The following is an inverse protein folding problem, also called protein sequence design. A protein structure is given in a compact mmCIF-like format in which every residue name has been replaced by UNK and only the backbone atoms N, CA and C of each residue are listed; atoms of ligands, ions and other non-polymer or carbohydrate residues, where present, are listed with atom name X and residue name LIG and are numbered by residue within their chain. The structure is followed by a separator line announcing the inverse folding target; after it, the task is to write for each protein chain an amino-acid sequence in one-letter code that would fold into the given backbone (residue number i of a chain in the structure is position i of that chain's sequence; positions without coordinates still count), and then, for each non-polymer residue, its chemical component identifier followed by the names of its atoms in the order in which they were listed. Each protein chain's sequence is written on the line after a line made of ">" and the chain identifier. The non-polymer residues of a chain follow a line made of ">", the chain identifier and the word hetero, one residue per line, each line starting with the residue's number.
data_IF_403729892434
#
_entry.id   IF_403729892434
#
_cell.length_a   1.000
_cell.length_b   1.000
_cell.length_c   1.000
_cell.angle_alpha   90.00
_cell.angle_beta   90.00
_cell.angle_gamma   90.00
#
_symmetry.space_group_name_H-M   'P 1'
#
loop_
_entity.id
_entity.type
_entity.pdbx_description
1 polymer ?
#
# COMPACT_ATOMS: atom_id res chain seq x y z
N UNK A 1 -31.78 -17.04 -75.89
CA UNK A 1 -32.62 -16.06 -74.46
C UNK A 1 -31.37 -15.03 -73.88
N UNK A 2 -31.62 -13.44 -74.07
CA UNK A 2 -31.14 -12.63 -73.92
C UNK A 2 -31.68 -12.61 -72.45
N UNK A 3 -30.96 -11.91 -71.57
CA UNK A 3 -31.05 -11.06 -70.38
C UNK A 3 -29.54 -10.59 -69.70
N UNK A 4 -28.69 -9.62 -70.07
CA UNK A 4 -29.03 -8.13 -69.15
C UNK A 4 -28.03 -8.33 -68.29
N UNK A 5 -26.98 -7.35 -68.51
CA UNK A 5 -26.06 -7.00 -67.00
C UNK A 5 -26.87 -6.17 -66.23
N UNK A 6 -27.00 -6.35 -64.88
CA UNK A 6 -27.78 -5.46 -63.62
C UNK A 6 -26.57 -5.54 -62.66
N UNK A 7 -26.21 -3.70 -62.99
CA UNK A 7 -25.95 -3.59 -61.01
C UNK A 7 -26.08 -3.91 -60.37
N UNK A 8 -24.56 -4.03 -60.19
CA UNK A 8 -23.81 -4.02 -58.75
C UNK A 8 -23.75 -2.21 -58.76
N UNK A 9 -24.36 -1.43 -57.60
CA UNK A 9 -24.17 0.05 -57.37
C UNK A 9 -22.65 0.19 -56.50
N UNK A 10 -22.12 1.48 -57.10
CA UNK A 10 -20.83 1.67 -56.42
C UNK A 10 -20.68 1.59 -54.72
N UNK A 11 -21.89 1.19 -54.59
CA UNK A 11 -21.89 1.15 -53.04
C UNK A 11 -21.41 0.00 -51.91
N UNK A 12 -21.50 -1.16 -53.00
CA UNK A 12 -20.64 -2.65 -52.79
C UNK A 12 -19.22 -2.70 -52.78
N UNK A 13 -18.55 -1.65 -53.26
CA UNK A 13 -17.15 -1.62 -53.61
C UNK A 13 -16.37 -0.81 -52.50
N UNK A 14 -17.51 0.29 -52.32
CA UNK A 14 -16.88 0.48 -50.57
C UNK A 14 -17.02 0.18 -49.59
N UNK A 15 -17.98 -0.91 -48.86
CA UNK A 15 -17.86 -1.51 -48.20
C UNK A 15 -16.74 -2.71 -48.35
N UNK A 16 -16.09 -3.43 -49.33
CA UNK A 16 -15.06 -3.87 -49.24
C UNK A 16 -13.82 -3.67 -49.04
N UNK A 17 -13.65 -2.19 -49.34
CA UNK A 17 -12.35 -1.68 -49.31
C UNK A 17 -12.02 -1.35 -47.50
N UNK A 18 -13.41 -0.78 -46.82
CA UNK A 18 -13.52 -0.40 -45.91
C UNK A 18 -13.17 -1.80 -44.70
N UNK A 19 -12.53 -2.86 -45.49
CA UNK A 19 -12.68 -3.97 -44.61
C UNK A 19 -11.37 -4.85 -44.82
N UNK A 20 -10.78 -3.97 -45.58
CA UNK A 20 -9.01 -4.12 -45.58
C UNK A 20 -8.18 -3.43 -45.12
N UNK A 21 -8.86 -1.70 -44.49
CA UNK A 21 -7.90 -1.23 -43.96
C UNK A 21 -8.40 -1.34 -42.56
N UNK A 22 -8.96 -1.73 -42.08
CA UNK A 22 -9.11 -2.39 -40.54
C UNK A 22 -8.72 -2.96 -39.85
N UNK A 23 -7.68 -4.22 -40.74
CA UNK A 23 -7.15 -5.17 -40.91
C UNK A 23 -5.21 -5.17 -40.81
N UNK A 24 -5.12 -4.15 -41.28
CA UNK A 24 -3.89 -3.52 -41.64
C UNK A 24 -3.24 -2.66 -40.55
N UNK A 25 -3.99 -1.94 -39.51
CA UNK A 25 -3.11 -1.46 -38.57
C UNK A 25 -2.82 -1.85 -37.27
N UNK A 26 -4.29 -2.96 -37.07
CA UNK A 26 -3.89 -3.74 -35.84
C UNK A 26 -2.29 -4.42 -35.91
N UNK A 27 -2.14 -5.19 -37.27
CA UNK A 27 -0.94 -6.13 -37.54
C UNK A 27 0.54 -5.42 -37.16
N UNK A 28 0.27 -3.78 -37.70
CA UNK A 28 1.32 -2.89 -37.71
C UNK A 28 2.08 -2.50 -36.10
N UNK A 29 1.06 -2.52 -34.82
CA UNK A 29 1.47 -2.47 -33.81
C UNK A 29 1.89 -3.85 -32.91
N UNK A 30 1.72 -4.80 -33.71
CA UNK A 30 1.75 -5.75 -32.85
C UNK A 30 3.37 -6.42 -33.54
N UNK A 31 3.85 -6.16 -35.11
CA UNK A 31 5.24 -6.33 -35.36
C UNK A 31 6.47 -5.34 -35.00
N UNK A 32 5.87 -4.21 -34.00
CA UNK A 32 7.21 -3.97 -33.35
C UNK A 32 7.78 -4.54 -31.65
N UNK A 33 7.13 -5.72 -31.83
CA UNK A 33 8.05 -6.41 -30.44
C UNK A 33 8.29 -7.33 -30.67
N UNK A 34 8.68 -8.02 -32.12
CA UNK A 34 9.60 -9.36 -31.99
C UNK A 34 10.71 -8.65 -33.09
N UNK A 35 11.52 -7.27 -32.68
CA UNK A 35 12.36 -7.73 -33.04
C UNK A 35 13.47 -7.83 -31.77
N UNK A 36 14.37 -8.25 -32.23
CA UNK A 36 15.11 -9.00 -30.95
C UNK A 36 15.95 -7.88 -30.39
N UNK A 37 16.03 -7.82 -29.19
CA UNK A 37 16.63 -6.72 -28.96
C UNK A 37 18.26 -7.14 -28.84
N UNK A 38 18.64 -6.69 -29.98
CA UNK A 38 19.83 -6.45 -30.12
C UNK A 38 20.02 -4.95 -29.17
N UNK A 39 20.58 -5.11 -27.78
CA UNK A 39 20.71 -3.95 -27.27
C UNK A 39 21.73 -3.09 -28.19
N UNK A 40 20.99 -2.06 -28.65
CA UNK A 40 22.14 -0.90 -29.63
C UNK A 40 23.04 -0.94 -28.03
N UNK A 41 24.34 -0.79 -28.78
CA UNK A 41 25.00 -0.49 -27.62
C UNK A 41 25.27 1.24 -27.94
N UNK A 42 24.73 1.87 -26.98
CA UNK A 42 24.43 3.45 -27.26
C UNK A 42 25.22 3.37 -26.30
N UNK A 43 26.41 4.07 -27.08
CA UNK A 43 27.72 4.80 -26.42
C UNK A 43 27.63 5.29 -25.06
N UNK A 44 28.20 5.08 -24.02
CA UNK A 44 28.01 5.64 -22.76
C UNK A 44 28.21 7.37 -22.59
N UNK A 45 27.36 8.01 -22.33
CA UNK A 45 27.22 9.51 -22.47
C UNK A 45 28.99 9.77 -21.41
N UNK A 46 29.41 11.20 -21.94
CA UNK A 46 30.79 11.56 -21.63
C UNK A 46 30.55 12.76 -21.09
N UNK A 47 29.89 12.59 -19.48
CA UNK A 47 29.69 14.04 -18.59
C UNK A 47 30.93 14.13 -17.25
N UNK A 48 30.98 14.94 -17.56
CA UNK A 48 31.84 15.55 -15.93
C UNK A 48 31.34 15.38 -14.42
N UNK A 49 31.99 14.04 -13.76
CA UNK A 49 31.64 13.56 -12.44
C UNK A 49 32.97 14.02 -11.62
N UNK A 50 32.58 15.19 -10.52
CA UNK A 50 33.22 15.50 -9.58
C UNK A 50 34.63 16.21 -10.30
N UNK A 51 35.05 17.13 -11.35
CA UNK A 51 35.67 17.80 -12.06
C UNK A 51 36.71 16.62 -13.09
N UNK A 52 36.34 15.33 -13.19
CA UNK A 52 36.70 14.49 -14.28
C UNK A 52 35.73 14.13 -15.16
N UNK A 53 35.95 14.24 -16.37
CA UNK A 53 35.01 13.69 -17.26
C UNK A 53 35.21 12.11 -17.94
N UNK A 54 34.13 11.09 -17.82
CA UNK A 54 34.04 10.00 -17.25
C UNK A 54 32.77 9.26 -18.48
N UNK A 55 32.51 8.10 -18.13
CA UNK A 55 31.57 7.69 -19.02
C UNK A 55 30.42 7.49 -17.87
N UNK A 56 28.79 7.81 -18.62
CA UNK A 56 27.77 7.42 -17.81
C UNK A 56 27.00 6.56 -18.62
N UNK A 57 26.36 5.56 -17.80
CA UNK A 57 25.72 4.54 -18.77
C UNK A 57 23.73 4.59 -18.31
N UNK A 58 23.15 4.28 -19.40
CA UNK A 58 21.54 4.17 -18.60
C UNK A 58 21.42 2.84 -17.78
N UNK A 59 20.22 2.79 -17.23
CA UNK A 59 19.72 1.80 -16.15
C UNK A 59 19.59 0.56 -16.98
N UNK A 60 19.24 0.51 -18.56
CA UNK A 60 18.70 -0.48 -19.23
C UNK A 60 20.24 -1.56 -20.19
N UNK A 61 21.21 -0.58 -19.91
CA UNK A 61 22.30 -1.32 -20.58
C UNK A 61 23.52 -2.07 -19.26
N UNK A 62 22.55 -2.44 -18.27
CA UNK A 62 23.83 -2.81 -17.09
C UNK A 62 23.36 -4.28 -16.62
N UNK A 63 24.42 -5.22 -15.81
CA UNK A 63 24.34 -6.40 -15.27
C UNK A 63 23.27 -6.29 -14.20
N UNK A 64 23.50 -5.33 -12.96
CA UNK A 64 23.19 -4.88 -11.86
C UNK A 64 22.81 -3.48 -12.01
N UNK A 65 21.30 -2.81 -11.77
CA UNK A 65 21.08 -1.39 -11.47
C UNK A 65 21.64 -1.23 -10.24
N UNK A 66 22.00 0.11 -9.29
CA UNK A 66 22.10 0.98 -8.62
C UNK A 66 20.94 1.12 -7.49
N UNK A 67 21.31 0.70 -6.80
CA UNK A 67 20.31 0.36 -5.70
C UNK A 67 20.50 1.40 -3.82
N UNK A 68 19.56 1.78 -3.68
CA UNK A 68 19.32 2.80 -2.56
C UNK A 68 19.70 1.62 -1.23
N UNK A 69 20.52 2.30 -0.40
CA UNK A 69 20.53 1.21 1.38
C UNK A 69 18.62 1.16 1.27
N UNK A 70 18.37 -0.23 1.86
CA UNK A 70 17.33 -0.74 1.86
C UNK A 70 16.43 -1.17 0.46
N UNK A 71 16.53 -0.71 -0.71
CA UNK A 71 16.04 -1.03 -1.87
C UNK A 71 15.13 0.48 -1.97
N UNK A 72 14.26 -0.01 -2.86
CA UNK A 72 12.91 1.34 -2.89
C UNK A 72 11.72 1.63 -1.07
N UNK A 73 12.20 0.24 -0.37
CA UNK A 73 11.76 0.95 1.02
C UNK A 73 12.40 1.97 1.72
N UNK A 74 13.83 1.96 1.41
CA UNK A 74 14.62 2.58 2.24
C UNK A 74 14.65 3.96 1.56
N UNK A 75 14.56 4.13 0.17
CA UNK A 75 14.61 4.97 -0.48
C UNK A 75 13.07 5.94 -0.29
N UNK A 76 12.18 5.51 0.01
CA UNK A 76 10.45 5.86 0.32
C UNK A 76 10.53 6.47 1.75
N UNK A 77 11.50 5.99 2.61
CA UNK A 77 11.34 6.13 3.65
C UNK A 77 12.51 7.24 4.31
N UNK A 78 13.43 7.41 2.85
CA UNK A 78 14.41 8.48 3.27
C UNK A 78 13.87 10.01 2.40
N UNK A 79 12.72 10.20 1.67
CA UNK A 79 12.02 10.61 1.17
C UNK A 79 10.95 11.29 2.34
N UNK A 80 10.30 10.27 2.55
CA UNK A 80 9.34 10.75 3.53
C UNK A 80 9.80 11.12 5.09
N UNK A 81 11.10 11.31 5.31
CA UNK A 81 11.77 11.76 6.95
C UNK A 81 12.45 13.25 5.95
N UNK A 82 12.96 13.60 4.75
CA UNK A 82 13.61 14.31 4.69
C UNK A 82 13.12 15.03 3.43
N UNK A 83 12.02 15.21 3.15
CA UNK A 83 11.00 15.83 1.73
C UNK A 83 10.19 17.39 2.25
N UNK A 84 10.35 18.28 2.33
CA UNK A 84 9.59 19.19 2.82
C UNK A 84 8.91 19.87 2.06
N UNK A 85 7.62 19.63 2.10
CA UNK A 85 6.94 20.84 1.25
C UNK A 85 6.64 22.56 1.57
N UNK A 86 7.02 22.93 0.45
CA UNK A 86 7.93 24.24 0.50
C UNK A 86 6.41 24.97 0.43
N UNK A 87 6.08 26.45 1.79
CA UNK A 87 5.14 27.12 2.27
C UNK A 87 4.39 27.91 0.77
N UNK A 88 4.87 28.36 -0.06
CA UNK A 88 5.08 29.00 -1.51
C UNK A 88 3.45 28.34 -2.18
N UNK A 89 4.20 26.70 -2.65
CA UNK A 89 3.60 26.01 -3.27
C UNK A 89 2.13 25.84 -2.11
N UNK A 90 1.98 25.33 -1.06
CA UNK A 90 1.35 24.98 -0.20
C UNK A 90 0.17 25.98 0.15
N UNK A 91 0.58 27.31 0.26
CA UNK A 91 -0.41 28.43 0.17
C UNK A 91 -0.92 28.80 -1.20
N UNK A 92 -0.17 28.02 -2.41
CA UNK A 92 -0.79 28.02 -3.70
C UNK A 92 -1.79 26.79 -4.62
N UNK A 93 -1.63 25.97 -3.01
CA UNK A 93 -2.39 24.57 -3.82
C UNK A 93 -1.67 23.76 -5.21
N UNK A 94 -0.30 24.15 -4.46
CA UNK A 94 0.64 24.17 -6.01
C UNK A 94 0.95 22.47 -5.75
N UNK A 95 0.41 21.15 -6.54
CA UNK A 95 0.80 19.79 -6.38
C UNK A 95 1.27 19.23 -7.66
N UNK A 96 1.98 18.23 -7.55
CA UNK A 96 2.62 17.48 -8.73
C UNK A 96 3.32 16.49 -8.74
N UNK A 97 4.26 15.99 -9.85
CA UNK A 97 5.03 15.24 -9.85
C UNK A 97 6.54 15.37 -10.14
N UNK A 98 7.24 16.03 -9.76
CA UNK A 98 8.59 16.25 -10.37
C UNK A 98 9.76 15.55 -10.92
N UNK A 99 10.46 15.59 -11.94
CA UNK A 99 11.24 13.67 -11.89
C UNK A 99 12.45 14.80 -12.24
N UNK A 100 13.51 13.46 -11.11
CA UNK A 100 14.60 14.10 -11.10
C UNK A 100 15.42 13.07 -11.92
N UNK A 101 16.61 13.77 -12.62
CA UNK A 101 17.59 12.60 -13.20
C UNK A 101 18.66 13.32 -12.71
N UNK A 102 19.64 11.91 -11.82
CA UNK A 102 21.11 12.50 -11.37
C UNK A 102 22.50 11.40 -11.59
N UNK A 103 23.15 10.89 -11.24
CA UNK A 103 24.09 10.29 -11.59
C UNK A 103 24.25 9.54 -10.20
N UNK A 104 24.25 8.57 -10.22
CA UNK A 104 24.56 7.29 -8.83
C UNK A 104 26.34 6.87 -9.30
N UNK A 105 27.45 7.38 -9.00
CA UNK A 105 28.81 7.37 -9.35
C UNK A 105 28.96 6.16 -8.37
N UNK A 106 30.29 5.47 -9.20
CA UNK A 106 30.82 3.58 -8.81
C UNK A 106 30.72 3.97 -7.31
N UNK A 107 31.06 4.72 -6.85
CA UNK A 107 31.28 4.58 -5.19
C UNK A 107 30.07 5.17 -4.60
N UNK A 108 28.58 5.42 -5.25
CA UNK A 108 27.32 4.95 -4.48
C UNK A 108 27.10 6.19 -4.05
N UNK A 109 27.81 7.53 -4.34
CA UNK A 109 27.57 8.94 -4.17
C UNK A 109 26.53 9.80 -5.37
N UNK A 110 25.56 10.36 -5.43
CA UNK A 110 24.92 11.34 -6.38
C UNK A 110 25.56 12.20 -6.52
N UNK A 111 25.52 12.74 -8.03
CA UNK A 111 26.06 13.89 -8.42
C UNK A 111 25.20 14.44 -9.73
N UNK A 112 25.41 15.07 -10.29
CA UNK A 112 24.55 16.17 -11.84
C UNK A 112 23.52 15.63 -11.19
N UNK A 113 22.71 16.55 -10.65
CA UNK A 113 21.11 16.55 -10.12
C UNK A 113 20.50 17.39 -11.40
N UNK A 114 19.47 16.79 -12.01
CA UNK A 114 18.56 17.94 -13.03
C UNK A 114 17.05 17.61 -12.89
N UNK A 115 16.28 18.57 -12.91
CA UNK A 115 15.18 19.08 -13.03
C UNK A 115 14.40 18.14 -14.62
N UNK A 116 13.94 16.95 -14.77
CA UNK A 116 13.81 16.79 -16.22
C UNK A 116 12.21 17.08 -16.48
N UNK A 117 11.64 17.14 -15.43
CA UNK A 117 9.90 17.25 -15.42
C UNK A 117 9.53 18.73 -14.35
N UNK A 118 9.75 19.82 -14.48
CA UNK A 118 8.94 21.24 -13.92
C UNK A 118 7.57 20.74 -13.26
N UNK A 119 7.72 21.50 -12.14
CA UNK A 119 6.09 21.63 -12.07
C UNK A 119 6.12 22.58 -11.53
N UNK A 120 6.81 23.19 -10.68
CA UNK A 120 6.95 24.80 -9.75
C UNK A 120 8.47 24.79 -9.40
N UNK A 121 9.36 25.83 -9.27
CA UNK A 121 10.08 26.41 -8.90
C UNK A 121 10.53 26.07 -7.93
N UNK A 122 9.51 25.86 -6.76
CA UNK A 122 9.78 25.65 -5.44
C UNK A 122 9.39 24.58 -4.98
N UNK A 123 8.79 23.23 -5.63
CA UNK A 123 9.14 22.29 -5.66
C UNK A 123 10.22 21.83 -6.31
N UNK A 124 10.42 21.73 -7.31
CA UNK A 124 11.87 21.62 -7.84
C UNK A 124 12.98 22.02 -7.30
N UNK A 125 13.23 23.50 -6.67
CA UNK A 125 14.44 23.21 -5.64
C UNK A 125 14.52 22.18 -4.52
N UNK A 126 12.94 21.79 -3.96
CA UNK A 126 13.35 20.71 -2.74
C UNK A 126 13.24 19.70 -3.39
N UNK A 127 13.02 19.00 -4.53
CA UNK A 127 13.30 17.75 -5.01
C UNK A 127 14.91 17.37 -5.50
N UNK A 128 15.72 18.74 -6.20
CA UNK A 128 16.66 19.12 -5.69
C UNK A 128 17.61 18.80 -4.77
N UNK A 129 17.07 19.01 -3.82
CA UNK A 129 17.61 19.64 -2.27
C UNK A 129 17.65 18.09 -1.67
N UNK A 130 16.38 17.65 -1.79
CA UNK A 130 16.42 16.01 -1.28
C UNK A 130 17.52 14.98 -2.08
N UNK A 131 17.14 14.79 -2.95
CA UNK A 131 17.88 13.88 -4.16
C UNK A 131 18.94 14.24 -3.99
N UNK A 132 20.01 15.35 -3.65
CA UNK A 132 21.43 15.59 -3.57
C UNK A 132 22.03 15.10 -2.01
N UNK A 133 21.18 14.89 -1.01
CA UNK A 133 21.51 14.26 0.16
C UNK A 133 21.38 13.15 0.68
N UNK A 134 20.50 12.19 -0.84
CA UNK A 134 21.19 10.51 -0.83
C UNK A 134 22.38 10.50 -1.03
N UNK A 135 22.42 9.25 -0.14
CA UNK A 135 24.38 9.03 0.13
C UNK A 135 23.66 7.20 0.05
N UNK A 136 25.23 6.36 0.11
CA UNK A 136 24.97 5.01 0.07
C UNK A 136 24.56 4.21 -0.91
N UNK A 137 24.24 4.65 -1.88
CA UNK A 137 23.42 3.92 -2.59
C UNK A 137 25.02 2.65 -3.03
N UNK A 138 24.40 1.24 -3.44
CA UNK A 138 24.87 0.33 -4.36
C UNK A 138 25.15 0.63 -6.31
N UNK A 139 26.37 0.94 -6.06
CA UNK A 139 26.83 1.17 -7.56
C UNK A 139 26.25 0.17 -8.53
N UNK A 140 25.74 0.76 -9.90
CA UNK A 140 25.40 -0.19 -10.98
C UNK A 140 26.79 -0.92 -11.68
N UNK A 141 26.30 -2.07 -11.83
CA UNK A 141 27.42 -2.79 -12.30
C UNK A 141 27.26 -3.20 -13.56
N UNK A 142 28.20 -3.32 -14.43
CA UNK A 142 28.22 -3.58 -16.26
C UNK A 142 29.70 -4.41 -16.30
N UNK A 143 29.65 -5.24 -17.47
CA UNK A 143 30.79 -6.58 -17.30
C UNK A 143 31.43 -6.66 -15.73
N UNK A 144 30.71 -6.69 -14.87
CA UNK A 144 31.10 -6.97 -13.72
C UNK A 144 31.87 -5.64 -13.24
N UNK A 145 32.35 -4.89 -13.26
CA UNK A 145 32.92 -3.35 -12.91
C UNK A 145 32.24 -2.36 -12.27
N UNK A 146 32.23 -2.02 -11.90
CA UNK A 146 31.33 -0.89 -11.04
C UNK A 146 31.55 0.18 -12.05
N UNK A 147 29.95 0.88 -11.99
CA UNK A 147 30.42 1.91 -13.63
C UNK A 147 29.25 3.32 -13.03
N UNK A 148 29.38 4.52 -13.45
CA UNK A 148 28.71 5.55 -13.18
C UNK A 148 27.36 5.49 -14.14
N UNK A 149 26.36 5.95 -13.27
CA UNK A 149 24.37 5.64 -14.25
C UNK A 149 23.40 6.35 -14.13
N UNK A 150 22.95 6.40 -14.81
CA UNK A 150 21.74 8.04 -14.89
C UNK A 150 20.76 7.12 -13.87
N UNK A 151 20.08 8.09 -13.07
CA UNK A 151 18.92 7.24 -12.00
C UNK A 151 17.96 8.54 -12.55
N UNK A 152 16.81 7.85 -12.46
CA UNK A 152 15.56 9.08 -12.51
C UNK A 152 14.68 8.63 -12.04
N UNK A 153 14.06 9.59 -10.73
CA UNK A 153 13.45 9.48 -9.53
C UNK A 153 12.45 10.86 -9.79
N UNK A 154 11.04 10.10 -9.59
CA UNK A 154 9.91 10.60 -9.29
C UNK A 154 9.60 10.91 -8.17
N UNK A 155 9.89 12.87 -7.84
CA UNK A 155 9.03 13.01 -6.70
C UNK A 155 7.54 13.57 -6.66
N UNK A 156 6.46 13.47 -5.52
CA UNK A 156 5.30 13.26 -5.78
C UNK A 156 5.05 14.59 -4.36
N UNK A 157 4.34 15.40 -4.90
CA UNK A 157 4.10 16.58 -3.95
C UNK A 157 2.43 16.14 -4.03
N UNK A 158 1.91 15.97 -2.55
CA UNK A 158 0.32 16.07 -2.43
C UNK A 158 -0.19 16.93 -1.69
N UNK A 159 -0.73 17.57 -1.43
CA UNK A 159 -1.53 18.75 -0.46
C UNK A 159 -2.49 17.86 0.36
N UNK A 160 -2.56 17.67 1.69
CA UNK A 160 -3.57 17.02 2.25
C UNK A 160 -4.87 18.34 2.31
N UNK A 161 -5.18 18.42 1.95
CA UNK A 161 -6.59 19.67 1.96
C UNK A 161 -7.48 19.43 2.94
N UNK A 162 -7.36 20.35 3.70
CA UNK A 162 -8.67 21.28 4.66
C UNK A 162 -10.21 20.89 4.46
N UNK A 163 -10.24 19.88 5.49
CA UNK A 163 -12.33 19.77 5.52
C UNK A 163 -13.09 21.11 4.90
N UNK A 164 -13.60 20.46 3.93
CA UNK A 164 -15.09 20.97 3.67
C UNK A 164 -15.65 20.23 2.16
N UNK A 165 -15.70 19.24 2.10
CA UNK A 165 -16.14 18.39 0.67
C UNK A 165 -15.21 17.30 -0.15
N UNK A 166 -14.12 16.75 0.28
CA UNK A 166 -13.30 16.09 -0.53
C UNK A 166 -13.89 14.78 -0.27
N UNK A 167 -14.49 14.51 -1.98
CA UNK A 167 -14.71 12.93 -2.15
C UNK A 167 -13.09 12.70 -2.18
N UNK A 168 -12.65 11.91 -1.31
CA UNK A 168 -11.36 11.33 -1.13
C UNK A 168 -11.21 10.47 -2.30
N UNK A 169 -10.35 11.16 -3.56
CA UNK A 169 -9.97 10.52 -4.60
C UNK A 169 -8.23 9.55 -3.97
N UNK A 170 -8.69 8.42 -4.01
CA UNK A 170 -7.75 7.89 -2.77
C UNK A 170 -6.43 8.69 -2.97
N UNK A 171 -4.97 8.14 -2.34
CA UNK A 171 -4.03 7.42 -2.15
C UNK A 171 -3.95 5.92 -2.65
N UNK A 172 -4.50 5.85 -4.11
CA UNK A 172 -4.49 5.43 -4.80
C UNK A 172 -3.38 4.04 -5.08
N UNK A 173 -4.10 2.94 -4.69
CA UNK A 173 -2.81 1.84 -5.14
C UNK A 173 -2.14 2.14 -6.35
N UNK A 174 -0.82 2.41 -5.69
CA UNK A 174 0.63 2.44 -6.89
C UNK A 174 -0.73 1.75 -7.98
N UNK A 175 -0.47 2.42 -9.78
CA UNK A 175 -0.67 1.37 -10.43
C UNK A 175 1.04 0.56 -10.42
N UNK A 176 0.77 -0.30 -9.98
CA UNK A 176 1.77 -1.49 -10.40
C UNK A 176 2.03 -1.44 -11.14
N UNK A 177 2.52 -1.17 -12.48
CA UNK A 177 3.41 -0.97 -13.99
C UNK A 177 4.76 -1.74 -13.40
N UNK A 178 4.95 -2.27 -12.09
CA UNK A 178 5.81 -3.37 -12.34
C UNK A 178 5.49 -4.32 -13.29
N UNK A 179 6.59 -4.45 -14.16
CA UNK A 179 6.73 -5.55 -15.16
C UNK A 179 6.37 -6.61 -14.71
N UNK A 180 6.48 -7.17 -13.34
CA UNK A 180 7.03 -8.80 -13.01
C UNK A 180 4.90 -8.63 -11.95
N UNK A 181 4.52 -7.74 -11.64
CA UNK A 181 2.75 -8.16 -10.84
C UNK A 181 2.30 -8.22 -12.45
N UNK A 182 2.16 -7.20 -13.37
CA UNK A 182 1.37 -7.45 -14.92
C UNK A 182 1.69 -8.73 -15.62
N UNK A 183 2.83 -9.42 -15.50
CA UNK A 183 3.50 -10.76 -16.15
C UNK A 183 3.12 -11.51 -15.63
N UNK A 184 3.00 -11.59 -13.86
CA UNK A 184 2.50 -12.76 -13.20
C UNK A 184 0.16 -12.85 -13.41
N UNK A 185 0.37 -11.47 -13.41
CA UNK A 185 -1.37 -11.72 -14.10
C UNK A 185 -1.69 -12.01 -15.36
N UNK A 186 -0.87 -12.03 -16.25
CA UNK A 186 -1.20 -12.25 -17.47
C UNK A 186 -0.45 -13.82 -17.66
N UNK A 187 0.58 -14.35 -17.06
CA UNK A 187 0.90 -16.00 -17.00
C UNK A 187 -0.57 -16.44 -15.95
N UNK A 188 -1.08 -15.93 -15.07
CA UNK A 188 -2.56 -16.18 -14.52
C UNK A 188 -3.51 -16.56 -15.53
N UNK A 189 -3.97 -15.68 -16.49
CA UNK A 189 -4.91 -15.74 -17.22
C UNK A 189 -4.42 -16.76 -17.77
N UNK A 190 -3.05 -16.98 -18.59
CA UNK A 190 -3.31 -17.71 -20.35
C UNK A 190 -2.90 -19.39 -19.55
N UNK A 191 -2.44 -19.41 -18.16
CA UNK A 191 -2.20 -20.58 -17.34
C UNK A 191 -4.07 -21.18 -17.41
N UNK A 192 -4.85 -20.30 -16.96
CA UNK A 192 -6.33 -20.05 -16.74
C UNK A 192 -7.17 -20.61 -17.95
N UNK A 193 -6.30 -20.47 -19.07
CA UNK A 193 -7.58 -20.65 -20.62
C UNK A 193 -6.58 -21.58 -21.28
N UNK A 194 -5.68 -22.28 -20.46
CA UNK A 194 -4.75 -23.67 -20.65
C UNK A 194 -5.43 -24.71 -19.98
N UNK A 195 -6.70 -24.59 -18.88
CA UNK A 195 -7.33 -25.44 -17.86
C UNK A 195 -6.00 -25.66 -17.14
N UNK A 196 -4.59 -25.41 -16.79
CA UNK A 196 -3.95 -25.05 -16.05
C UNK A 196 -3.84 -24.59 -14.33
N UNK A 197 -4.82 -25.26 -13.68
CA UNK A 197 -5.47 -24.32 -12.67
C UNK A 197 -4.44 -24.38 -11.07
N UNK A 198 -3.55 -25.15 -11.18
CA UNK A 198 -2.44 -24.79 -10.22
C UNK A 198 -1.83 -23.81 -10.74
N UNK A 199 -0.73 -23.78 -12.14
CA UNK A 199 -0.16 -22.86 -12.37
C UNK A 199 -0.78 -21.58 -12.05
N UNK A 200 -2.35 -21.68 -12.57
CA UNK A 200 -2.81 -20.26 -12.84
C UNK A 200 -3.30 -19.74 -10.94
N UNK A 201 -3.25 -20.32 -10.26
CA UNK A 201 -3.11 -20.20 -8.62
C UNK A 201 -1.84 -19.86 -8.17
N UNK A 202 -0.98 -20.41 -8.76
CA UNK A 202 0.62 -20.07 -8.16
C UNK A 202 0.77 -18.87 -8.65
N UNK A 203 0.26 -17.98 -9.95
CA UNK A 203 0.67 -16.85 -10.63
C UNK A 203 -0.40 -15.86 -9.86
N UNK A 204 -1.26 -15.96 -9.56
CA UNK A 204 -2.32 -15.08 -9.07
C UNK A 204 -1.36 -15.08 -7.61
N UNK A 205 -1.28 -15.93 -7.12
CA UNK A 205 -0.51 -16.01 -5.84
C UNK A 205 0.67 -14.58 -5.59
N UNK A 206 1.54 -15.43 -6.34
CA UNK A 206 2.49 -14.40 -6.73
C UNK A 206 2.39 -13.05 -7.15
N UNK A 207 1.41 -12.83 -8.19
CA UNK A 207 1.37 -11.52 -8.65
C UNK A 207 0.60 -10.71 -6.88
N UNK A 208 -0.39 -11.19 -6.30
CA UNK A 208 -0.65 -10.80 -5.20
C UNK A 208 0.41 -10.59 -4.40
N UNK A 209 1.52 -11.39 -4.26
CA UNK A 209 2.89 -10.77 -3.47
C UNK A 209 3.51 -9.80 -3.95
N UNK A 210 3.97 -9.57 -4.96
CA UNK A 210 4.12 -8.65 -5.94
C UNK A 210 3.53 -7.33 -5.64
N UNK A 211 1.95 -7.20 -4.91
CA UNK A 211 0.57 -6.13 -4.95
C UNK A 211 0.32 -6.45 -4.17
N UNK A 212 0.26 -6.76 -2.88
CA UNK A 212 -0.76 -7.17 -1.62
C UNK A 212 -2.33 -6.04 -1.46
N UNK A 213 -2.17 -4.26 -2.28
CA UNK A 213 -2.97 -3.92 -2.42
C UNK A 213 -3.57 -4.16 -3.35
N UNK A 214 -3.86 -4.76 -4.41
CA UNK A 214 -5.11 -5.38 -5.46
C UNK A 214 -5.49 -7.10 -4.87
N UNK A 215 -6.72 -6.63 -4.85
CA UNK A 215 -7.72 -7.96 -4.41
C UNK A 215 -8.11 -8.47 -5.96
N UNK A 216 -7.54 -8.33 -7.24
CA UNK A 216 -7.61 -8.76 -8.41
C UNK A 216 -7.48 -10.49 -7.74
N UNK A 217 -5.74 -10.78 -7.73
CA UNK A 217 -5.84 -12.31 -8.33
C UNK A 217 -5.88 -12.73 -6.89
N UNK A 218 -6.61 -12.53 -6.34
CA UNK A 218 -7.61 -13.17 -4.72
C UNK A 218 -8.84 -13.60 -5.57
N UNK A 219 -9.46 -12.27 -6.81
CA UNK A 219 -10.61 -12.62 -7.05
C UNK A 219 -10.72 -13.90 -7.29
N UNK A 220 -9.67 -13.80 -8.59
CA UNK A 220 -9.02 -14.66 -9.67
C UNK A 220 -9.19 -16.11 -9.03
N UNK A 221 -8.11 -16.65 -8.22
CA UNK A 221 -8.11 -17.50 -7.62
C UNK A 221 -9.74 -17.99 -7.12
N UNK A 222 -10.34 -17.62 -6.17
CA UNK A 222 -11.75 -17.49 -5.59
C UNK A 222 -12.93 -17.94 -6.41
N UNK A 223 -12.39 -17.16 -7.71
CA UNK A 223 -13.79 -17.41 -8.62
C UNK A 223 -13.44 -18.61 -9.41
N UNK A 224 -11.57 -19.30 -9.58
CA UNK A 224 -11.58 -20.35 -10.03
C UNK A 224 -12.08 -21.61 -9.00
N UNK A 225 -11.86 -21.14 -7.80
CA UNK A 225 -12.39 -22.20 -6.76
C UNK A 225 -13.97 -22.55 -6.99
N UNK A 226 -14.39 -21.64 -7.38
CA UNK A 226 -15.87 -21.52 -7.04
C UNK A 226 -16.57 -22.41 -8.23
N UNK A 227 -15.62 -22.26 -9.31
CA UNK A 227 -16.35 -22.62 -10.83
C UNK A 227 -16.41 -24.27 -10.68
N UNK A 228 -15.13 -24.89 -10.06
CA UNK A 228 -14.92 -26.15 -9.47
C UNK A 228 -15.41 -26.74 -8.32
N UNK A 229 -16.53 -26.11 -7.89
CA UNK A 229 -16.97 -26.63 -6.02
C UNK A 229 -16.01 -26.55 -5.30
N UNK A 230 -14.77 -26.00 -4.91
CA UNK A 230 -13.98 -25.87 -4.02
C UNK A 230 -13.75 -24.53 -3.18
N UNK A 231 -15.34 -24.37 -2.63
CA UNK A 231 -15.47 -22.96 -2.42
C UNK A 231 -15.18 -23.19 -0.99
N UNK A 232 -15.40 -24.17 -0.21
CA UNK A 232 -14.16 -24.60 0.98
C UNK A 232 -13.25 -24.53 0.91
N UNK A 233 -12.08 -23.95 0.40
CA UNK A 233 -10.74 -23.42 0.10
C UNK A 233 -10.43 -22.46 0.02
N UNK A 234 -11.77 -21.27 -0.18
CA UNK A 234 -11.35 -19.96 0.10
C UNK A 234 -11.10 -19.37 1.28
N UNK A 235 -11.27 -20.15 2.72
CA UNK A 235 -10.99 -19.31 3.61
C UNK A 235 -9.73 -19.19 3.95
N UNK A 236 -8.73 -20.28 3.41
CA UNK A 236 -7.32 -20.52 3.46
C UNK A 236 -6.67 -19.17 2.41
N UNK A 237 -7.26 -18.87 1.56
CA UNK A 237 -6.81 -18.05 0.34
C UNK A 237 -7.23 -16.64 1.11
N UNK A 238 -8.34 -15.97 1.67
CA UNK A 238 -8.27 -14.74 1.81
C UNK A 238 -7.62 -15.01 3.57
N UNK A 239 -7.21 -15.87 4.47
CA UNK A 239 -5.90 -16.11 5.55
C UNK A 239 -5.20 -15.57 4.88
N UNK A 240 -4.65 -15.97 4.00
CA UNK A 240 -3.22 -15.72 2.88
C UNK A 240 -3.10 -14.13 2.98
N UNK A 241 -4.09 -14.28 2.15
CA UNK A 241 -4.61 -12.96 2.09
C UNK A 241 -4.16 -11.44 2.83
N UNK A 242 -4.99 -11.86 3.65
CA UNK A 242 -4.98 -10.67 5.10
C UNK A 242 -3.66 -11.00 5.87
N UNK A 243 -2.65 -12.03 5.90
CA UNK A 243 -1.32 -12.22 6.40
C UNK A 243 -0.41 -11.70 5.30
N UNK A 244 -0.55 -11.50 4.22
CA UNK A 244 0.26 -11.18 3.31
C UNK A 244 0.29 -9.59 3.21
N UNK A 245 -1.06 -8.89 3.32
CA UNK A 245 -1.57 -7.68 3.35
C UNK A 245 -0.81 -7.19 4.88
N UNK A 246 -0.73 -8.06 5.77
CA UNK A 246 -0.82 -6.69 7.14
C UNK A 246 0.91 -7.31 7.20
N UNK A 247 1.52 -8.46 6.50
CA UNK A 247 3.28 -8.67 6.43
C UNK A 247 3.66 -7.36 5.76
N UNK A 248 2.97 -6.93 4.47
CA UNK A 248 3.53 -5.97 3.90
C UNK A 248 3.52 -4.81 4.54
N UNK A 249 2.25 -4.43 5.15
CA UNK A 249 2.10 -3.25 5.72
C UNK A 249 3.28 -2.84 6.98
N UNK A 250 3.35 -4.03 7.78
CA UNK A 250 4.47 -3.97 8.95
C UNK A 250 5.47 -3.84 7.96
N UNK A 251 6.02 -4.08 7.21
CA UNK A 251 7.42 -3.40 6.45
C UNK A 251 7.35 -2.33 5.73
N UNK A 252 6.34 -1.79 5.14
CA UNK A 252 6.65 -0.64 4.36
C UNK A 252 5.95 0.74 5.15
N UNK A 253 4.97 0.50 5.89
CA UNK A 253 4.04 1.21 6.85
C UNK A 253 2.85 1.03 6.45
N UNK A 254 1.44 1.30 6.89
CA UNK A 254 0.13 1.58 6.57
C UNK A 254 -0.39 2.65 6.16
N UNK A 255 -0.78 2.57 5.09
CA UNK A 255 -1.69 3.73 4.27
C UNK A 255 -2.99 3.38 3.60
N UNK A 256 -3.33 4.60 3.48
CA UNK A 256 -5.43 4.23 3.03
C UNK A 256 -5.19 3.30 1.93
N UNK A 257 -4.57 2.69 1.04
CA UNK A 257 -4.18 1.39 -0.34
C UNK A 257 -4.61 0.38 0.75
N UNK A 258 -4.51 0.13 2.11
CA UNK A 258 -4.28 -1.06 2.75
C UNK A 258 -6.09 -1.01 3.02
N UNK A 259 -6.59 -0.25 2.87
CA UNK A 259 -7.73 -0.04 3.61
C UNK A 259 -8.80 -1.14 3.36
N UNK A 260 -9.24 -0.47 1.88
CA UNK A 260 -10.06 -1.31 1.02
C UNK A 260 -9.74 -2.70 0.82
N UNK A 261 -8.70 -3.39 0.28
CA UNK A 261 -8.42 -4.47 -0.03
C UNK A 261 -8.76 -5.37 1.82
N UNK A 262 -8.28 -4.77 3.14
CA UNK A 262 -8.61 -5.37 4.18
C UNK A 262 -9.92 -5.48 4.54
N UNK A 263 -10.82 -4.51 4.56
CA UNK A 263 -12.04 -4.43 4.89
C UNK A 263 -13.15 -5.39 3.63
N UNK A 264 -12.58 -5.29 2.24
CA UNK A 264 -12.85 -6.69 1.76
C UNK A 264 -12.77 -8.04 2.31
N UNK A 265 -11.25 -8.46 2.67
CA UNK A 265 -10.81 -9.51 3.37
C UNK A 265 -11.89 -10.06 4.18
N UNK A 266 -11.60 -8.69 5.13
CA UNK A 266 -12.49 -8.83 6.49
C UNK A 266 -14.10 -8.91 6.05
N UNK A 267 -14.50 -8.83 5.20
CA UNK A 267 -16.07 -8.75 4.96
C UNK A 267 -16.06 -10.42 4.34
N UNK A 268 -15.31 -10.86 3.59
CA UNK A 268 -15.37 -12.07 2.88
C UNK A 268 -15.11 -13.08 4.20
N UNK A 269 -14.46 -12.74 5.03
CA UNK A 269 -14.33 -14.07 5.98
C UNK A 269 -14.98 -13.79 6.86
N UNK A 270 -15.54 -12.58 7.53
CA UNK A 270 -16.82 -12.53 8.08
C UNK A 270 -18.04 -13.16 7.93
N UNK A 271 -18.25 -13.40 6.39
CA UNK A 271 -19.76 -14.04 6.08
C UNK A 271 -19.31 -15.53 6.04
N UNK A 272 -18.10 -15.96 5.61
CA UNK A 272 -17.90 -17.74 6.04
C UNK A 272 -18.00 -18.15 7.55
N UNK A 273 -17.33 -17.21 8.29
CA UNK A 273 -17.23 -16.98 9.74
C UNK A 273 -17.32 -16.48 10.74
N UNK A 274 -18.58 -16.10 11.19
CA UNK A 274 -18.40 -14.83 11.98
C UNK A 274 -17.64 -14.98 13.46
N UNK A 275 -17.50 -15.82 13.75
CA UNK A 275 -16.71 -15.85 15.21
C UNK A 275 -15.48 -15.99 15.01
N UNK A 276 -14.93 -16.14 13.53
CA UNK A 276 -13.53 -15.71 13.54
C UNK A 276 -13.51 -14.48 13.52
N UNK A 277 -12.40 -13.57 14.88
CA UNK A 277 -12.49 -12.18 14.93
C UNK A 277 -11.34 -11.69 14.44
N UNK A 278 -10.33 -12.39 14.03
CA UNK A 278 -8.71 -12.07 13.53
C UNK A 278 -9.09 -11.42 12.23
N UNK A 279 -10.12 -11.48 10.97
CA UNK A 279 -9.62 -10.76 10.01
C UNK A 279 -10.30 -9.20 10.72
N UNK A 280 -11.24 -8.82 11.56
CA UNK A 280 -11.99 -7.60 11.99
C UNK A 280 -10.54 -7.57 13.00
N UNK A 281 -9.93 -8.05 13.58
CA UNK A 281 -9.11 -6.87 14.44
C UNK A 281 -7.60 -6.67 13.67
N UNK A 282 -7.50 -7.83 12.81
CA UNK A 282 -6.47 -6.72 11.37
C UNK A 282 -7.20 -5.52 10.47
N UNK A 283 -8.12 -5.89 10.35
CA UNK A 283 -9.11 -4.32 9.93
C UNK A 283 -8.87 -3.38 11.06
N UNK A 284 -9.09 -3.67 12.42
CA UNK A 284 -9.14 -2.00 13.16
C UNK A 284 -7.55 -1.35 13.21
N UNK A 285 -6.65 -2.79 13.09
CA UNK A 285 -5.20 -2.58 13.30
C UNK A 285 -4.86 -1.22 11.85
N UNK A 286 -5.22 -2.14 10.63
CA UNK A 286 -5.65 -0.98 9.56
C UNK A 286 -5.86 0.43 10.08
N UNK A 287 -7.25 0.72 10.09
CA UNK A 287 -7.58 1.46 10.50
C UNK A 287 -6.52 2.30 10.98
N UNK A 288 -6.55 2.07 12.33
CA UNK A 288 -5.49 2.94 12.88
C UNK A 288 -4.02 3.27 12.81
N UNK A 289 -3.11 2.32 12.43
CA UNK A 289 -1.72 2.75 11.85
C UNK A 289 -2.48 3.57 10.64
N UNK A 290 -3.35 3.57 9.86
CA UNK A 290 -3.66 4.37 8.64
C UNK A 290 -2.90 6.13 9.19
N UNK A 291 -3.62 6.06 10.64
CA UNK A 291 -3.55 7.64 11.40
C UNK A 291 -4.70 8.52 10.73
N UNK A 292 -5.53 7.98 9.70
CA UNK A 292 -6.36 8.86 8.96
C UNK A 292 -7.79 9.77 10.10
N UNK A 293 -7.77 10.60 10.17
CA UNK A 293 -9.13 10.81 10.94
C UNK A 293 -10.73 10.19 10.59
N UNK A 294 -10.45 10.24 9.36
CA UNK A 294 -11.66 9.91 8.93
C UNK A 294 -12.50 8.32 9.17
N UNK A 295 -11.03 7.80 9.43
CA UNK A 295 -11.97 6.16 10.09
C UNK A 295 -12.14 6.00 11.55
N UNK A 296 -11.98 7.32 12.17
CA UNK A 296 -12.13 7.18 13.23
C UNK A 296 -13.74 6.67 14.14
N UNK A 297 -14.94 7.10 13.30
CA UNK A 297 -16.18 6.53 13.11
C UNK A 297 -15.91 5.08 12.70
N UNK A 298 -15.25 4.17 12.25
CA UNK A 298 -14.77 3.15 11.97
C UNK A 298 -14.43 2.01 12.68
N UNK A 299 -13.30 2.49 13.39
CA UNK A 299 -12.70 2.19 14.11
C UNK A 299 -13.54 2.19 15.46
N UNK A 300 -14.54 2.84 16.22
CA UNK A 300 -15.49 3.08 16.96
C UNK A 300 -16.27 2.07 17.06
N UNK A 301 -17.04 2.38 15.58
CA UNK A 301 -18.21 1.02 15.40
C UNK A 301 -17.33 -0.56 15.58
N UNK A 302 -16.41 -0.34 14.81
CA UNK A 302 -15.35 -1.91 15.02
C UNK A 302 -15.24 -2.33 16.40
N UNK A 303 -14.97 -1.51 17.58
CA UNK A 303 -14.73 -1.51 18.99
C UNK A 303 -15.72 -2.20 19.27
N UNK A 304 -17.27 -1.58 19.22
CA UNK A 304 -18.23 -1.68 19.86
C UNK A 304 -18.58 -3.56 18.84
N UNK A 305 -18.21 -3.52 17.85
CA UNK A 305 -18.39 -5.19 17.90
C UNK A 305 -17.53 -6.55 18.33
N UNK A 306 -15.93 -5.68 18.47
CA UNK A 306 -14.95 -6.43 18.69
C UNK A 306 -15.25 -7.06 20.44
N UNK A 307 -15.73 -6.02 21.20
CA UNK A 307 -15.29 -5.86 22.63
C UNK A 307 -16.18 -6.92 23.33
N UNK A 308 -17.48 -7.27 23.03
CA UNK A 308 -18.90 -7.95 23.21
C UNK A 308 -17.96 -9.57 22.67
N UNK A 309 -17.61 -9.23 21.43
CA UNK A 309 -17.05 -10.64 20.63
C UNK A 309 -16.06 -11.62 21.80
N UNK A 310 -15.42 -10.68 22.14
CA UNK A 310 -14.28 -11.51 22.41
C UNK A 310 -14.46 -11.25 24.69
N UNK A 311 -15.37 -10.93 24.76
CA UNK A 311 -15.99 -11.27 25.96
C UNK A 311 -16.67 -12.56 26.19
N UNK A 312 -17.73 -12.80 24.87
CA UNK A 312 -18.69 -13.60 25.18
C UNK A 312 -17.46 -14.85 24.87
N UNK A 313 -16.54 -14.86 23.65
CA UNK A 313 -15.24 -16.05 23.92
C UNK A 313 -14.40 -16.28 24.72
N UNK A 314 -14.32 -15.25 26.03
CA UNK A 314 -13.37 -15.27 27.36
C UNK A 314 -12.04 -15.08 26.71
N UNK A 315 -11.98 -14.27 25.92
CA UNK A 315 -10.87 -14.04 25.41
C UNK A 315 -10.05 -12.60 25.81
N UNK A 316 -10.06 -13.37 26.92
CA UNK A 316 -9.14 -12.10 28.42
C UNK A 316 -8.40 -10.85 27.70
N UNK A 317 -6.71 -11.64 26.91
CA UNK A 317 -5.97 -10.59 26.49
C UNK A 317 -6.47 -9.42 25.47
N UNK A 318 -7.16 -10.10 24.66
CA UNK A 318 -8.14 -9.16 23.85
C UNK A 318 -8.93 -7.96 23.67
N UNK A 319 -9.91 -8.91 24.59
CA UNK A 319 -11.09 -7.49 25.57
C UNK A 319 -9.97 -7.04 26.27
N UNK A 320 -8.87 -6.70 27.14
CA UNK A 320 -8.51 -6.12 28.01
C UNK A 320 -7.71 -5.31 26.98
N UNK A 321 -7.10 -5.69 25.35
CA UNK A 321 -6.43 -4.79 25.36
C UNK A 321 -7.89 -3.53 24.51
N UNK A 322 -8.35 -4.05 23.56
CA UNK A 322 -9.87 -3.48 22.95
C UNK A 322 -10.55 -2.55 24.27
N UNK A 323 -10.96 -2.66 25.18
CA UNK A 323 -11.06 -1.78 26.28
C UNK A 323 -10.26 -0.98 26.32
N UNK A 324 -8.92 -0.96 26.91
CA UNK A 324 -7.97 -0.19 26.45
C UNK A 324 -7.99 0.66 25.70
N UNK A 325 -8.25 0.23 24.64
CA UNK A 325 -7.98 1.26 23.19
C UNK A 325 -8.92 1.88 23.10
N UNK A 326 -10.28 1.27 23.73
CA UNK A 326 -11.68 2.09 23.90
C UNK A 326 -11.42 3.38 24.33
N UNK A 327 -10.62 3.36 25.56
CA UNK A 327 -10.79 4.41 26.71
C UNK A 327 -9.71 5.48 26.08
N UNK A 328 -8.72 5.44 24.68
CA UNK A 328 -8.63 6.96 23.94
C UNK A 328 -9.20 7.57 23.52
N UNK A 329 -10.56 7.10 23.29
CA UNK A 329 -11.34 7.72 22.10
C UNK A 329 -12.52 8.43 23.01
N UNK A 330 -12.52 8.40 24.58
CA UNK A 330 -13.23 8.81 25.81
C UNK A 330 -13.53 10.48 25.43
N UNK A 331 -11.90 10.45 25.40
CA UNK A 331 -11.71 12.36 25.88
C UNK A 331 -12.37 13.26 24.34
N UNK A 332 -12.38 12.76 23.36
CA UNK A 332 -12.73 13.56 22.25
C UNK A 332 -13.84 14.46 22.03
N UNK A 333 -15.33 14.12 22.25
CA UNK A 333 -16.28 14.62 21.40
C UNK A 333 -17.09 14.73 23.03
N UNK A 334 -18.19 15.92 23.07
CA UNK A 334 -19.28 16.08 23.40
C UNK A 334 -20.46 14.78 22.59
N UNK A 335 -20.64 13.55 23.47
CA UNK A 335 -21.98 12.69 23.33
C UNK A 335 -21.84 11.94 22.35
N UNK A 336 -20.73 11.05 21.49
CA UNK A 336 -20.79 10.03 20.52
C UNK A 336 -21.15 8.60 21.17
N UNK A 337 -19.78 8.56 22.19
CA UNK A 337 -19.29 7.15 22.68
C UNK A 337 -20.32 7.41 24.33
N UNK A 338 -21.02 6.68 24.77
CA UNK A 338 -21.81 6.25 26.14
C UNK A 338 -20.56 5.64 26.97
N UNK A 339 -19.97 6.06 27.69
CA UNK A 339 -19.18 5.50 28.75
C UNK A 339 -20.05 4.76 29.73
N UNK A 340 -19.94 3.40 28.97
CA UNK A 340 -20.32 2.45 29.70
C UNK A 340 -19.45 1.52 30.77
N UNK A 341 -19.44 1.93 32.05
CA UNK A 341 -18.59 1.29 32.88
C UNK A 341 -18.12 -0.06 32.74
N UNK A 342 -16.97 -0.52 32.27
CA UNK A 342 -16.91 -2.04 31.90
C UNK A 342 -16.72 -2.60 32.69
N UNK A 343 -16.85 -4.24 32.81
CA UNK A 343 -16.67 -5.21 33.68
C UNK A 343 -15.36 -5.74 34.10
N UNK A 344 -15.10 -5.04 35.07
CA UNK A 344 -13.73 -4.73 35.79
C UNK A 344 -13.02 -6.09 36.22
N UNK A 345 -13.91 -6.84 36.85
CA UNK A 345 -13.67 -8.38 37.23
C UNK A 345 -12.84 -9.10 35.65
N UNK A 346 -13.53 -8.91 34.84
CA UNK A 346 -13.28 -9.16 33.58
C UNK A 346 -11.83 -8.74 33.06
N UNK A 347 -11.89 -7.31 33.24
CA UNK A 347 -10.38 -6.47 32.98
C UNK A 347 -9.51 -7.00 33.94
N UNK A 348 -9.43 -7.27 34.97
CA UNK A 348 -8.89 -7.88 35.82
C UNK A 348 -7.99 -8.88 35.27
N UNK A 349 -8.61 -9.82 34.74
CA UNK A 349 -7.92 -11.55 33.98
C UNK A 349 -6.83 -11.08 33.23
N UNK A 350 -6.57 -10.11 32.88
CA UNK A 350 -5.10 -10.06 31.69
C UNK A 350 -4.35 -8.53 31.99
N UNK A 351 -3.17 -8.24 31.83
CA UNK A 351 -2.27 -7.67 32.41
C UNK A 351 -2.67 -6.38 30.67
N UNK A 352 -3.36 -7.24 30.11
CA UNK A 352 -3.36 -5.95 28.65
C UNK A 352 -4.73 -4.98 28.99
N UNK A 353 -5.69 -5.23 30.50
CA UNK A 353 -6.96 -4.66 30.61
C UNK A 353 -6.34 -3.56 32.17
N UNK A 354 -5.11 -3.80 32.00
CA UNK A 354 -4.73 -2.71 32.59
C UNK A 354 -4.80 -0.83 32.69
N UNK A 355 -4.45 -0.74 31.35
CA UNK A 355 -4.49 0.29 30.43
C UNK A 355 -6.19 1.14 30.73
N UNK A 356 -7.18 0.60 30.52
CA UNK A 356 -8.51 0.38 31.08
C UNK A 356 -8.63 0.68 32.39
N UNK A 357 -8.39 0.10 33.36
CA UNK A 357 -8.83 0.33 34.15
C UNK A 357 -7.67 1.30 34.82
N UNK A 358 -6.82 1.52 34.28
CA UNK A 358 -5.72 3.22 35.18
C UNK A 358 -6.54 4.52 34.38
N UNK A 359 -7.04 4.78 33.10
CA UNK A 359 -7.89 5.19 32.56
C UNK A 359 -9.44 5.40 33.25
N UNK A 360 -10.24 4.55 33.63
CA UNK A 360 -11.11 4.54 34.53
C UNK A 360 -11.21 5.65 35.85
N UNK A 361 -9.83 5.28 36.12
CA UNK A 361 -9.26 5.41 37.46
C UNK A 361 -9.15 7.22 37.87
N UNK A 362 -8.12 7.56 36.23
CA UNK A 362 -8.23 8.86 36.34
C UNK A 362 -9.49 9.70 35.52
N UNK A 363 -10.19 9.14 35.29
CA UNK A 363 -11.55 9.94 34.78
C UNK A 363 -12.59 9.73 36.50
N UNK A 364 -12.53 9.05 37.00
CA UNK A 364 -13.45 9.18 38.38
C UNK A 364 -12.34 10.10 39.24
N UNK A 365 -11.33 9.75 39.02
CA UNK A 365 -10.55 11.26 39.78
C UNK A 365 -11.23 12.34 39.40
N UNK A 366 -10.82 12.84 38.61
CA UNK A 366 -11.49 14.09 37.90
C UNK A 366 -12.57 14.53 38.08
N UNK A 367 -13.86 12.97 37.96
CA UNK A 367 -15.11 13.14 38.82
C UNK A 367 -14.84 14.11 40.42
N UNK A 368 -14.03 13.44 40.87
CA UNK A 368 -14.26 13.91 42.58
C UNK A 368 -14.72 12.52 43.46
N UNK A 369 -14.69 11.33 42.40
CA UNK A 369 -14.68 10.29 43.14
C UNK A 369 -13.90 9.34 43.08
N UNK A 370 -13.17 9.50 44.07
CA UNK A 370 -11.69 9.07 44.77
C UNK A 370 -11.76 7.68 45.31
N UNK A 371 -13.01 7.24 45.51
CA UNK A 371 -13.26 5.61 46.07
C UNK A 371 -13.69 4.97 44.95
N UNK A 372 -13.89 5.41 43.67
CA UNK A 372 -14.34 4.29 42.88
C UNK A 372 -12.60 4.57 41.95
N UNK A 373 -12.34 5.41 42.10
CA UNK A 373 -11.08 5.85 41.06
C UNK A 373 -10.01 4.92 42.12
N UNK A 374 -9.52 5.07 43.32
CA UNK A 374 -8.66 3.99 43.92
C UNK A 374 -9.10 2.39 44.00
N UNK A 375 -10.75 2.10 43.88
CA UNK A 375 -10.95 1.04 43.17
C UNK A 375 -9.85 0.20 42.04
N UNK A 376 -10.29 1.76 41.17
CA UNK A 376 -9.30 0.93 39.59
C UNK A 376 -8.42 0.84 39.61
N UNK A 377 -7.61 1.74 40.60
CA UNK A 377 -5.44 1.23 40.31
C UNK A 377 -5.26 0.21 40.94
N UNK A 378 -6.11 -0.29 41.97
CA UNK A 378 -5.92 -1.11 43.13
C UNK A 378 -6.39 -2.35 41.90
N UNK A 379 -7.52 -2.91 41.39
CA UNK A 379 -7.58 -4.13 40.50
C UNK A 379 -6.71 -3.52 39.72
N UNK A 380 -5.54 -2.37 38.85
CA UNK A 380 -5.14 -2.59 37.53
C UNK A 380 -3.64 -2.90 38.05
N UNK A 381 -3.13 -2.68 39.56
CA UNK A 381 -1.96 -3.34 40.28
C UNK A 381 -2.35 -4.80 40.04
N UNK A 382 -3.06 -5.44 41.15
CA UNK A 382 -4.01 -6.37 41.28
C UNK A 382 -3.61 -7.30 39.76
N UNK A 383 -4.22 -6.74 38.63
CA UNK A 383 -4.61 -7.24 36.97
C UNK A 383 -2.89 -7.21 36.33
N UNK A 384 -1.74 -6.57 37.15
CA UNK A 384 -0.33 -6.77 36.49
C UNK A 384 0.22 -6.51 37.36
N UNK A 385 1.10 -7.49 38.40
CA UNK A 385 1.82 -7.61 39.69
C UNK A 385 2.97 -7.80 39.06
N UNK A 386 3.17 -7.96 38.10
CA UNK A 386 5.00 -7.56 37.78
C UNK A 386 4.97 -6.04 37.30
N UNK A 387 4.08 -5.43 36.90
CA UNK A 387 4.36 -3.92 36.17
C UNK A 387 4.91 -4.11 34.96
N UNK A 388 4.73 -5.05 33.87
CA UNK A 388 5.05 -5.08 32.39
C UNK A 388 3.81 -3.71 31.87
N UNK A 389 3.09 -4.36 31.93
CA UNK A 389 1.83 -3.43 31.45
C UNK A 389 1.84 -1.66 32.23
N UNK A 390 1.47 -1.89 33.30
CA UNK A 390 1.01 -0.84 34.78
C UNK A 390 2.10 0.04 34.16
N UNK A 391 3.92 -0.10 34.29
CA UNK A 391 4.45 1.12 34.31
C UNK A 391 4.21 1.74 32.40
N UNK A 392 3.79 1.19 31.67
CA UNK A 392 3.72 1.85 30.77
C UNK A 392 2.70 2.74 30.55
N UNK A 393 1.86 2.44 31.24
CA UNK A 393 0.08 3.13 31.21
C UNK A 393 0.20 4.53 32.23
N UNK A 394 1.01 4.43 33.33
CA UNK A 394 1.19 5.03 34.20
C UNK A 394 2.70 6.35 33.97
N UNK A 395 3.28 5.78 33.09
CA UNK A 395 4.15 7.02 31.94
C UNK A 395 3.31 7.82 31.24
#
# INVERSE_FOLDING_TARGET
>A
MKLKPGHFTLAAILVFMASIAAFSASAQSEQKVTEIMIVEDKTPDSVNVNGKETSVYELQSLDCEPEYPGGISGLMSFLGQNLVYPESAMQNNIQGKVLVKFVVTKEGNVTNVEVLQSVDPALDAEAVRVVSLMKGFTPGVLNGEKVNVWYVLPVNYKLQDDSHNIQYEGFDAVEIDSIGYKEMMDLGVKARQENNMPHAIAYFKEAYHINPYSIVPIENITAMNNAVGKDGDNTAIYEYAIDELSRWNRFNGTGNSAVEPMEYFSAKMKSIDAADLYPQTSLLWTYLETRNPEYETKVKNLLDELIPATEQQELWPQYGYLMSLRTCFIDNEEGIIPFVEPNADKLAKSPQGVGALIMLSRMYREQNDNVKADKYMKMAEQADPERVELSKWLE
#
